data_IF_527300390530
#
_entry.id   IF_527300390530
#
_cell.length_a   1.000
_cell.length_b   1.000
_cell.length_c   1.000
_cell.angle_alpha   90.00
_cell.angle_beta   90.00
_cell.angle_gamma   90.00
#
_symmetry.space_group_name_H-M   'P 1'
#
loop_
_entity.id
_entity.type
_entity.pdbx_description
1 polymer ?
#
# COMPACT_ATOMS: atom_id res chain seq x y z
N UNK A 1 -13.29 10.67 15.23
CA UNK A 1 -13.22 10.44 14.11
C UNK A 1 -12.53 8.78 14.81
N UNK A 2 -13.36 7.90 13.67
CA UNK A 2 -12.33 6.75 13.74
C UNK A 2 -11.36 6.07 12.79
N UNK A 3 -10.21 5.58 13.40
CA UNK A 3 -9.19 5.25 12.15
C UNK A 3 -8.60 4.07 12.22
N UNK A 4 -8.46 3.49 11.14
CA UNK A 4 -8.21 1.83 10.32
C UNK A 4 -7.16 2.17 10.42
N UNK A 5 -6.08 1.39 10.90
CA UNK A 5 -4.58 1.48 10.62
C UNK A 5 -4.17 -0.13 10.51
N UNK A 6 -3.98 -0.58 8.73
CA UNK A 6 -3.67 -1.57 8.33
C UNK A 6 -2.04 -2.24 8.97
N UNK A 7 -2.21 -3.20 9.94
CA UNK A 7 -0.67 -3.77 10.12
C UNK A 7 -0.50 -4.90 9.80
N UNK A 8 -1.01 -5.22 8.64
CA UNK A 8 -0.71 -6.69 8.21
C UNK A 8 0.40 -7.46 7.55
N UNK A 9 0.73 -7.95 8.18
CA UNK A 9 2.16 -8.14 7.83
C UNK A 9 2.18 -9.99 6.61
N UNK A 10 1.05 -10.86 6.87
CA UNK A 10 1.10 -11.74 5.89
C UNK A 10 -0.24 -12.03 5.05
N UNK A 11 -0.20 -10.68 4.42
CA UNK A 11 -0.93 -10.96 3.11
C UNK A 11 -2.73 -10.73 3.26
N UNK A 12 -3.11 -10.74 4.28
CA UNK A 12 -4.32 -10.06 4.18
C UNK A 12 -6.05 -10.95 3.73
N UNK A 13 -5.69 -11.82 2.75
CA UNK A 13 -6.66 -12.89 2.20
C UNK A 13 -8.12 -12.59 2.92
N UNK A 14 -7.75 -13.23 4.08
CA UNK A 14 -9.09 -13.46 5.06
C UNK A 14 -9.67 -11.88 5.95
N UNK A 15 -9.21 -11.12 6.15
CA UNK A 15 -9.62 -9.71 6.05
C UNK A 15 -9.75 -8.46 4.88
N UNK A 16 -9.16 -8.72 4.16
CA UNK A 16 -9.45 -7.72 2.55
C UNK A 16 -11.00 -7.51 2.52
N UNK A 17 -12.08 -8.32 2.64
CA UNK A 17 -13.79 -8.05 3.29
C UNK A 17 -13.94 -6.50 3.60
N UNK A 18 -12.94 -6.30 5.31
CA UNK A 18 -13.33 -5.41 6.35
C UNK A 18 -12.10 -4.39 5.82
N UNK A 19 -11.16 -4.78 5.51
CA UNK A 19 -10.34 -3.02 4.79
C UNK A 19 -11.26 -2.75 3.52
N UNK A 20 -11.81 -3.35 2.56
CA UNK A 20 -12.33 -2.81 1.90
C UNK A 20 -13.82 -1.68 2.15
N UNK A 21 -14.28 -2.37 3.35
CA UNK A 21 -15.14 -1.85 4.05
C UNK A 21 -15.07 -0.61 4.25
N UNK A 22 -13.77 -0.59 5.24
CA UNK A 22 -12.95 0.52 5.70
C UNK A 22 -12.44 1.72 5.03
N UNK A 23 -12.15 1.13 3.61
CA UNK A 23 -11.41 2.35 2.70
C UNK A 23 -12.95 2.57 2.01
N UNK A 24 -14.25 2.47 1.52
CA UNK A 24 -15.37 2.53 1.72
C UNK A 24 -15.92 3.58 1.93
N UNK A 25 -15.87 3.46 3.57
CA UNK A 25 -16.35 4.10 4.75
C UNK A 25 -15.86 5.33 5.01
N UNK A 26 -14.33 5.43 4.61
CA UNK A 26 -13.21 6.20 4.78
C UNK A 26 -13.70 7.81 4.18
N UNK A 27 -13.38 8.57 5.08
CA UNK A 27 -13.38 10.42 4.59
C UNK A 27 -12.04 10.77 4.08
N UNK A 28 -11.28 10.34 4.53
CA UNK A 28 -9.66 10.14 4.28
C UNK A 28 -8.89 8.89 4.44
N UNK A 29 -7.71 8.81 3.06
CA UNK A 29 -7.11 7.69 3.17
C UNK A 29 -5.21 8.08 3.49
N UNK A 30 -4.86 8.34 4.18
CA UNK A 30 -3.37 8.16 4.29
C UNK A 30 -2.49 7.12 3.97
N UNK A 31 -1.64 7.05 3.02
CA UNK A 31 -0.93 5.91 1.92
C UNK A 31 0.23 6.29 2.38
N UNK A 32 1.25 5.39 3.37
CA UNK A 32 2.43 5.80 3.79
C UNK A 32 2.99 4.85 2.36
N UNK A 33 3.84 5.44 1.01
CA UNK A 33 4.25 5.06 -0.09
C UNK A 33 5.93 4.61 0.12
N UNK A 34 6.87 3.46 0.76
CA UNK A 34 7.97 3.76 1.24
C UNK A 34 8.82 2.80 0.23
N UNK A 35 9.90 2.64 0.05
CA UNK A 35 11.24 2.39 -0.95
C UNK A 35 10.36 0.55 -1.25
N UNK A 36 9.72 -0.06 -0.60
CA UNK A 36 9.23 -1.36 -0.38
C UNK A 36 7.92 -1.83 -0.60
N UNK A 37 7.30 -0.66 -0.55
CA UNK A 37 6.06 -0.86 -1.19
C UNK A 37 5.46 -1.68 -2.43
N UNK A 38 6.15 -1.37 -3.25
CA UNK A 38 5.82 -2.04 -4.57
C UNK A 38 6.00 -3.82 -4.26
N UNK A 39 6.59 -4.36 -3.14
CA UNK A 39 6.67 -5.55 -3.10
C UNK A 39 5.51 -6.35 -2.67
N UNK A 40 4.75 -5.47 -1.91
CA UNK A 40 3.08 -6.30 -1.53
C UNK A 40 2.51 -6.48 -2.46
N UNK A 41 1.86 -7.29 -3.04
CA UNK A 41 0.45 -7.47 -4.01
C UNK A 41 -0.58 -6.28 -2.90
N UNK A 42 -0.69 -6.55 -1.80
CA UNK A 42 -1.73 -6.27 -0.79
C UNK A 42 -1.70 -4.70 -1.03
N UNK A 43 -0.73 -3.94 0.05
CA UNK A 43 -0.44 -2.93 -0.40
C UNK A 43 -0.86 -2.07 -1.83
N UNK A 44 -0.20 -3.02 -2.61
CA UNK A 44 -1.11 -2.34 -4.62
C UNK A 44 -2.59 -2.68 -4.78
N UNK A 45 -2.84 -3.85 -3.94
CA UNK A 45 -4.55 -3.71 -4.02
C UNK A 45 -5.07 -3.26 -3.46
N UNK A 46 -4.87 -2.38 -2.49
CA UNK A 46 -5.72 -1.22 -1.52
C UNK A 46 -5.35 0.02 -2.00
N UNK A 47 -3.98 0.40 -2.75
CA UNK A 47 -3.84 1.27 -3.37
C UNK A 47 -4.87 1.75 -4.74
N UNK A 48 -5.46 0.38 -5.29
CA UNK A 48 -5.97 0.63 -6.25
C UNK A 48 -7.72 0.85 -5.72
N UNK A 49 -8.10 -0.09 -4.65
CA UNK A 49 -9.32 0.50 -4.11
C UNK A 49 -9.85 1.75 -3.75
N UNK A 50 -8.20 2.09 -2.84
CA UNK A 50 -8.17 4.02 -2.51
C UNK A 50 -8.86 4.89 -3.45
N UNK A 51 -7.99 4.41 -5.02
CA UNK A 51 -8.36 5.25 -5.85
C UNK A 51 -9.11 5.02 -6.34
N UNK A 52 -10.30 4.54 -6.88
CA UNK A 52 -11.12 3.91 -7.11
C UNK A 52 -12.12 4.92 -6.27
N UNK A 53 -11.67 4.67 -5.03
CA UNK A 53 -12.98 5.48 -3.91
C UNK A 53 -13.17 7.15 -3.98
N UNK A 54 -11.62 7.39 -4.44
CA UNK A 54 -10.89 8.71 -4.38
C UNK A 54 -11.82 9.07 -6.10
N UNK A 55 -11.78 8.65 -6.78
CA UNK A 55 -12.36 8.75 -8.31
C UNK A 55 -14.20 8.98 -8.17
N UNK A 56 -14.58 8.19 -7.24
CA UNK A 56 -16.10 8.09 -7.17
C UNK A 56 -16.16 9.35 -6.70
N UNK A 57 -15.43 10.38 -6.08
CA UNK A 57 -16.22 11.50 -5.31
C UNK A 57 -15.63 11.90 -3.71
N UNK A 58 -15.78 10.81 -3.23
CA UNK A 58 -15.76 11.18 -1.60
C UNK A 58 -14.18 11.01 -1.16
N UNK A 59 -13.52 10.42 -1.21
CA UNK A 59 -12.17 10.06 -0.59
C UNK A 59 -11.16 11.06 -0.73
N UNK A 60 -10.44 11.81 0.21
CA UNK A 60 -9.35 12.73 0.39
C UNK A 60 -7.95 11.71 0.53
N UNK A 61 -7.47 11.79 -0.54
CA UNK A 61 -5.95 10.76 -0.53
C UNK A 61 -4.89 11.77 -0.05
N UNK A 62 -4.40 11.35 0.87
CA UNK A 62 -3.09 11.98 1.52
C UNK A 62 -2.05 11.42 1.35
N UNK A 63 -1.26 11.62 0.01
CA UNK A 63 -0.10 10.34 0.27
C UNK A 63 1.33 10.87 1.05
N UNK A 64 1.97 9.89 1.58
CA UNK A 64 3.20 10.14 2.27
C UNK A 64 4.58 9.42 1.88
N UNK A 65 5.63 10.25 0.82
CA UNK A 65 6.38 9.31 0.41
C UNK A 65 8.03 9.26 1.19
N UNK A 66 7.97 8.20 1.61
CA UNK A 66 8.98 8.00 2.85
C UNK A 66 10.08 6.63 2.28
N UNK A 67 11.60 7.74 1.91
CA UNK A 67 12.68 7.14 1.48
C UNK A 67 12.25 6.64 0.12
N UNK A 68 11.57 7.56 -0.49
CA UNK A 68 11.19 7.38 -1.96
C UNK A 68 10.66 9.02 -2.51
N UNK A 69 11.33 9.00 -3.69
CA UNK A 69 10.99 10.64 -4.39
C UNK A 69 9.48 10.30 -5.02
N UNK A 70 8.92 11.45 -4.85
CA UNK A 70 7.62 10.64 -5.58
C UNK A 70 7.44 11.64 -7.22
N UNK A 71 8.93 12.16 -7.86
CA UNK A 71 8.99 11.48 -9.08
C UNK A 71 9.30 10.17 -9.78
N UNK A 72 9.64 9.19 -8.77
CA UNK A 72 10.18 7.89 -9.32
C UNK A 72 8.91 7.25 -9.66
N UNK A 73 7.33 7.47 -9.02
CA UNK A 73 6.41 7.19 -8.69
C UNK A 73 5.50 7.50 -10.36
N UNK A 74 5.80 8.61 -10.67
CA UNK A 74 5.61 9.15 -12.23
C UNK A 74 6.06 8.80 -13.39
N UNK A 75 7.39 8.12 -13.07
CA UNK A 75 8.44 7.31 -14.25
C UNK A 75 7.96 5.96 -14.68
N UNK A 76 7.65 5.46 -15.60
CA UNK A 76 7.68 4.32 -15.68
C UNK A 76 9.08 3.39 -15.71
N UNK A 77 9.89 4.07 -16.01
CA UNK A 77 11.57 3.31 -15.98
C UNK A 77 12.02 3.62 -14.28
N UNK A 78 11.44 4.54 -13.59
CA UNK A 78 12.32 4.28 -12.57
C UNK A 78 11.98 2.96 -11.49
N UNK A 79 13.13 2.40 -11.23
CA UNK A 79 13.46 1.23 -10.29
C UNK A 79 12.38 0.77 -9.58
N UNK A 80 11.75 1.82 -8.80
CA UNK A 80 10.76 1.19 -8.44
C UNK A 80 9.30 1.13 -9.28
N UNK A 81 8.82 1.57 -10.18
CA UNK A 81 7.76 0.80 -11.19
C UNK A 81 7.85 -0.46 -11.69
N UNK A 82 9.38 -0.10 -12.43
CA UNK A 82 10.19 -1.51 -12.93
C UNK A 82 9.67 -2.91 -12.04
N UNK A 83 9.95 -2.23 -10.73
CA UNK A 83 10.13 -4.17 -9.97
C UNK A 83 8.54 -3.92 -8.84
N UNK A 84 7.96 -3.62 -9.40
CA UNK A 84 6.22 -3.69 -8.93
C UNK A 84 6.07 -5.29 -9.12
N UNK A 85 5.94 -6.15 -8.13
CA UNK A 85 5.06 -7.32 -8.04
C UNK A 85 6.31 -8.25 -8.19
N UNK A 86 7.81 -8.15 -8.04
CA UNK A 86 9.09 -8.46 -7.93
C UNK A 86 8.94 -9.04 -6.54
N UNK A 87 8.26 -8.62 -5.93
CA UNK A 87 8.53 -9.18 -3.91
C UNK A 87 8.37 -10.33 -3.37
N UNK A 88 7.52 -10.94 -3.87
CA UNK A 88 7.08 -12.54 -3.20
C UNK A 88 8.44 -13.35 -2.29
N UNK A 89 9.38 -12.96 -3.10
CA UNK A 89 10.87 -13.85 -2.59
C UNK A 89 11.47 -12.58 -1.46
N UNK A 90 11.42 -11.06 -1.52
CA UNK A 90 12.17 -9.93 -0.80
C UNK A 90 11.17 -10.18 0.36
N UNK A 91 9.89 -10.43 0.81
CA UNK A 91 9.16 -10.10 1.92
C UNK A 91 9.75 -11.44 3.03
N UNK A 92 10.10 -12.25 2.19
CA UNK A 92 10.98 -13.44 2.83
C UNK A 92 12.38 -13.41 3.64
N UNK A 93 13.10 -11.91 3.79
CA UNK A 93 14.19 -11.92 3.66
C UNK A 93 14.02 -10.88 4.86
N UNK A 94 13.63 -10.13 4.91
CA UNK A 94 13.00 -8.91 6.37
C UNK A 94 12.87 -9.90 7.48
N UNK A 95 12.04 -10.93 7.65
CA UNK A 95 11.39 -11.91 8.23
C UNK A 95 12.59 -12.86 9.20
N UNK A 96 13.91 -12.57 8.49
CA UNK A 96 15.03 -13.53 8.98
C UNK A 96 15.44 -12.88 10.20
N UNK A 97 15.59 -11.27 10.11
CA UNK A 97 16.37 -10.29 11.14
C UNK A 97 15.49 -9.91 12.46
N UNK A 98 14.32 -10.86 12.63
CA UNK A 98 13.20 -10.43 13.88
C UNK A 98 12.90 -11.60 14.54
N UNK A 99 14.03 -12.81 14.08
CA UNK A 99 14.03 -13.90 15.24
C UNK A 99 15.04 -14.42 16.28
N UNK A 100 15.13 -13.14 17.34
CA UNK A 100 16.14 -13.90 18.38
C UNK A 100 15.24 -13.98 19.27
#
# INVERSE_FOLDING_TARGET
MKTVIDYILDGGKEIWPAIEEAIEQSNIAVVVVSQNYHFSPWCLNELVKILECRKKGGLILLPIFWGIEARELRKPSSPFVENIGQGEEGFKQENLHQVQ
#
